data_IF_102930266563
#
_entry.id   IF_102930266563
#
_cell.length_a   1.000
_cell.length_b   1.000
_cell.length_c   1.000
_cell.angle_alpha   90.00
_cell.angle_beta   90.00
_cell.angle_gamma   90.00
#
_symmetry.space_group_name_H-M   'P 1'
#
loop_
_entity.id
_entity.type
_entity.pdbx_description
1 polymer ?
#
# COMPACT_ATOMS: atom_id res chain seq x y z
N UNK A 1 -23.01 44.37 36.16
CA UNK A 1 -23.27 43.89 35.01
C UNK A 1 -22.02 44.64 33.72
N UNK A 2 -21.27 44.37 33.04
CA UNK A 2 -20.17 44.84 32.54
C UNK A 2 -20.63 45.27 30.71
N UNK A 3 -20.39 46.31 30.64
CA UNK A 3 -20.91 46.73 28.97
C UNK A 3 -19.94 46.97 28.34
N UNK A 4 -19.28 46.30 27.23
CA UNK A 4 -18.11 46.69 26.70
C UNK A 4 -18.70 47.14 25.86
N UNK A 5 -18.27 48.36 25.27
CA UNK A 5 -18.09 49.51 24.11
C UNK A 5 -17.42 48.49 22.78
N UNK A 6 -17.75 48.17 22.09
CA UNK A 6 -16.94 47.93 20.63
C UNK A 6 -16.79 49.22 19.76
N UNK A 7 -16.19 49.60 19.37
CA UNK A 7 -15.86 51.13 18.55
C UNK A 7 -16.17 50.61 17.25
N UNK A 8 -17.09 51.26 16.09
CA UNK A 8 -17.16 50.93 15.14
C UNK A 8 -15.78 51.13 13.91
N UNK A 9 -16.12 50.28 13.35
CA UNK A 9 -15.19 50.01 12.15
C UNK A 9 -15.22 50.56 10.76
N UNK A 10 -15.11 52.30 10.99
CA UNK A 10 -15.47 52.59 9.38
C UNK A 10 -14.20 53.97 8.74
N UNK A 11 -14.37 52.49 7.78
CA UNK A 11 -13.91 53.11 6.62
C UNK A 11 -12.18 53.90 6.11
N UNK A 12 -11.74 52.56 5.63
CA UNK A 12 -9.96 52.78 5.07
C UNK A 12 -10.35 52.40 3.59
N UNK A 13 -10.13 53.65 2.53
CA UNK A 13 -10.42 53.94 1.37
C UNK A 13 -9.29 52.90 0.97
N UNK A 14 -9.51 51.93 -0.30
CA UNK A 14 -8.92 50.55 -0.42
C UNK A 14 -8.44 51.16 -2.48
N UNK A 15 -7.85 52.87 -2.25
CA UNK A 15 -7.87 53.15 -3.19
C UNK A 15 -5.85 53.71 -3.61
N UNK A 16 -5.67 53.88 -2.91
CA UNK A 16 -4.37 54.80 -2.80
C UNK A 16 -3.09 53.87 -2.30
N UNK A 17 -2.85 53.20 -2.79
CA UNK A 17 -1.51 51.95 -2.37
C UNK A 17 -1.02 51.05 -3.33
N UNK A 18 -0.78 51.31 -4.63
CA UNK A 18 0.04 50.19 -5.74
C UNK A 18 0.29 51.92 -6.77
N UNK A 19 1.20 51.84 -6.81
CA UNK A 19 2.39 52.07 -7.77
C UNK A 19 3.97 52.86 -7.15
N UNK A 20 4.55 51.64 -7.86
CA UNK A 20 6.10 51.97 -8.38
C UNK A 20 7.11 52.27 -7.14
N UNK A 21 7.21 50.94 -6.67
CA UNK A 21 9.01 50.94 -6.75
C UNK A 21 9.48 49.66 -7.81
N UNK A 22 10.37 50.14 -8.86
CA UNK A 22 11.23 49.03 -9.58
C UNK A 22 12.60 48.97 -8.98
N UNK A 23 12.65 47.54 -8.40
CA UNK A 23 13.91 46.90 -7.86
C UNK A 23 14.16 46.26 -9.94
N UNK A 24 15.52 46.27 -10.13
CA UNK A 24 16.27 45.61 -11.00
C UNK A 24 16.49 44.06 -11.09
N UNK A 25 16.34 43.62 -12.84
CA UNK A 25 16.47 42.14 -13.13
C UNK A 25 15.30 41.45 -13.16
N UNK A 26 14.26 41.64 -13.58
CA UNK A 26 12.89 40.77 -13.96
C UNK A 26 13.13 40.64 -15.79
N UNK A 27 14.41 39.71 -15.58
CA UNK A 27 14.03 39.09 -16.73
C UNK A 27 12.37 38.76 -17.75
N UNK A 28 12.32 39.31 -18.62
CA UNK A 28 11.21 39.63 -19.40
C UNK A 28 10.32 38.17 -19.32
N UNK A 29 9.06 38.77 -19.59
CA UNK A 29 7.58 37.12 -19.72
C UNK A 29 8.19 36.36 -20.58
N UNK A 30 8.57 36.85 -21.98
CA UNK A 30 9.06 36.02 -22.76
C UNK A 30 10.39 34.99 -22.71
N UNK A 31 11.53 35.43 -21.79
CA UNK A 31 12.52 34.96 -21.32
C UNK A 31 12.02 34.34 -20.39
N UNK A 32 10.99 34.18 -19.09
CA UNK A 32 10.66 33.47 -18.48
C UNK A 32 10.06 32.15 -18.98
N UNK A 33 8.92 32.20 -19.96
CA UNK A 33 8.27 31.46 -21.20
C UNK A 33 9.44 30.73 -22.07
N UNK A 34 10.29 30.95 -21.94
CA UNK A 34 10.45 30.05 -23.01
C UNK A 34 12.00 29.36 -22.35
N UNK A 35 12.23 29.90 -20.91
CA UNK A 35 13.22 28.64 -19.86
C UNK A 35 11.95 27.61 -19.24
N UNK A 36 10.65 27.54 -19.42
CA UNK A 36 9.58 26.99 -19.13
C UNK A 36 9.27 25.84 -19.96
N UNK A 37 9.24 26.41 -21.20
CA UNK A 37 9.44 25.64 -22.53
C UNK A 37 10.63 24.32 -22.46
N UNK A 38 11.26 25.44 -22.45
CA UNK A 38 12.86 24.45 -22.24
C UNK A 38 12.70 22.98 -20.91
N UNK A 39 12.15 23.39 -19.83
CA UNK A 39 12.32 22.71 -18.92
C UNK A 39 11.23 21.46 -19.26
N UNK A 40 9.96 21.58 -20.03
CA UNK A 40 9.05 21.27 -19.86
C UNK A 40 9.68 19.79 -20.75
N UNK A 41 9.97 20.65 -22.21
CA UNK A 41 10.96 19.55 -22.69
C UNK A 41 11.92 18.37 -21.82
N UNK A 42 13.08 19.16 -21.47
CA UNK A 42 13.59 18.20 -20.88
C UNK A 42 13.08 17.59 -20.11
N UNK A 43 12.09 17.71 -19.12
CA UNK A 43 11.34 16.71 -17.86
C UNK A 43 11.08 16.02 -18.93
N UNK A 44 10.09 16.03 -20.06
CA UNK A 44 9.58 14.93 -21.17
C UNK A 44 10.67 14.09 -21.52
N UNK A 45 11.46 14.20 -21.97
CA UNK A 45 12.36 13.59 -22.23
C UNK A 45 13.22 12.26 -21.63
N UNK A 46 13.18 13.42 -20.00
CA UNK A 46 13.77 12.46 -19.14
C UNK A 46 12.65 11.42 -19.09
N UNK A 47 11.69 11.79 -18.28
CA UNK A 47 10.14 10.71 -18.18
C UNK A 47 10.39 9.92 -19.30
N UNK A 48 10.50 10.32 -20.97
CA UNK A 48 10.66 9.03 -21.70
C UNK A 48 11.91 7.87 -21.62
N UNK A 49 13.21 8.70 -21.52
CA UNK A 49 13.85 7.96 -20.61
C UNK A 49 13.76 6.84 -19.69
N UNK A 50 13.83 6.95 -18.28
CA UNK A 50 13.09 6.78 -17.29
C UNK A 50 12.36 5.46 -17.77
N UNK A 51 11.12 5.89 -18.57
CA UNK A 51 10.10 5.02 -19.00
C UNK A 51 10.97 3.59 -19.97
N UNK A 52 12.10 3.77 -21.06
CA UNK A 52 12.26 3.28 -21.77
C UNK A 52 13.58 2.52 -20.64
N UNK A 53 14.23 3.08 -19.88
CA UNK A 53 15.54 2.10 -19.18
C UNK A 53 15.02 1.80 -17.81
N UNK A 54 14.13 2.04 -17.00
CA UNK A 54 13.54 1.30 -15.75
C UNK A 54 13.16 0.15 -15.63
N UNK A 55 12.41 -0.44 -16.24
CA UNK A 55 11.84 -1.56 -16.95
C UNK A 55 12.90 -2.96 -17.36
N UNK A 56 14.20 -2.44 -17.74
CA UNK A 56 14.95 -3.28 -17.78
C UNK A 56 16.16 -3.28 -17.02
N UNK A 57 16.15 -1.75 -15.96
CA UNK A 57 17.21 -2.27 -15.06
C UNK A 57 16.79 -3.00 -13.54
N UNK A 58 15.03 -2.82 -13.45
CA UNK A 58 14.42 -3.38 -12.93
C UNK A 58 14.09 -5.12 -13.03
N UNK A 59 14.83 -5.56 -14.33
CA UNK A 59 14.52 -7.12 -14.39
C UNK A 59 15.89 -7.11 -14.06
N UNK A 60 16.83 -6.94 -14.73
CA UNK A 60 18.17 -7.41 -14.47
C UNK A 60 18.89 -7.26 -12.85
N UNK A 61 18.37 -6.29 -12.07
CA UNK A 61 18.29 -6.22 -10.60
C UNK A 61 17.67 -7.56 -10.12
N UNK A 62 16.77 -7.33 -10.19
CA UNK A 62 15.44 -8.37 -9.67
C UNK A 62 16.04 -9.80 -10.11
N UNK A 63 16.77 -10.20 -11.12
CA UNK A 63 17.39 -11.55 -11.82
C UNK A 63 18.72 -11.46 -10.72
N UNK A 64 19.44 -10.49 -10.53
CA UNK A 64 20.40 -10.59 -9.53
C UNK A 64 20.36 -11.05 -8.37
N UNK A 65 19.16 -10.56 -7.49
CA UNK A 65 19.23 -10.63 -6.21
C UNK A 65 18.13 -12.50 -6.40
N UNK A 66 17.76 -12.41 -7.06
CA UNK A 66 17.42 -14.17 -7.15
C UNK A 66 18.00 -15.13 -7.35
N UNK A 67 19.39 -14.58 -8.41
CA UNK A 67 20.25 -16.03 -8.64
C UNK A 67 21.29 -16.02 -7.02
N UNK A 68 21.18 -14.10 -6.42
CA UNK A 68 22.27 -14.46 -5.02
C UNK A 68 21.19 -15.24 -3.76
N UNK A 69 19.78 -15.29 -3.97
CA UNK A 69 19.28 -15.39 -2.91
C UNK A 69 18.41 -17.19 -3.52
N UNK A 70 18.53 -18.10 -4.74
CA UNK A 70 18.02 -18.99 -4.68
C UNK A 70 18.74 -19.73 -4.40
N UNK A 71 17.85 -21.02 -3.09
CA UNK A 71 18.43 -21.74 -2.54
C UNK A 71 19.00 -23.36 -4.01
N UNK A 72 19.73 -23.61 -3.73
CA UNK A 72 20.62 -24.48 -4.93
C UNK A 72 19.82 -25.85 -4.50
N UNK A 73 18.84 -25.80 -5.35
CA UNK A 73 17.94 -27.12 -4.86
C UNK A 73 18.64 -28.21 -6.37
N UNK A 74 20.23 -28.85 -5.81
CA UNK A 74 20.68 -29.69 -6.53
C UNK A 74 19.63 -30.47 -6.54
N UNK A 75 19.67 -30.74 -7.96
CA UNK A 75 18.62 -31.94 -8.38
C UNK A 75 18.81 -33.42 -7.94
N UNK A 76 18.40 -33.65 -6.96
CA UNK A 76 18.24 -35.34 -6.47
C UNK A 76 17.82 -36.12 -7.95
N UNK A 77 18.39 -36.55 -9.12
CA UNK A 77 18.21 -37.40 -10.15
C UNK A 77 18.09 -38.84 -9.06
N UNK A 78 16.95 -39.32 -8.27
CA UNK A 78 16.60 -40.31 -8.04
C UNK A 78 15.76 -41.28 -7.94
N UNK A 79 15.28 -41.97 -9.13
CA UNK A 79 14.35 -42.98 -9.18
C UNK A 79 14.52 -43.67 -7.94
N UNK A 80 13.12 -44.16 -7.36
CA UNK A 80 11.93 -44.94 -7.05
C UNK A 80 11.52 -44.74 -5.71
N UNK A 81 10.15 -45.03 -6.57
CA UNK A 81 9.28 -46.20 -5.97
C UNK A 81 8.94 -46.28 -4.45
N UNK A 82 7.64 -45.19 -4.06
CA UNK A 82 7.17 -45.56 -2.42
C UNK A 82 6.99 -47.26 -2.33
N UNK A 83 7.15 -47.70 -1.09
CA UNK A 83 5.82 -48.08 0.05
C UNK A 83 6.63 -47.55 1.47
N UNK A 84 6.09 -47.27 2.33
CA UNK A 84 5.87 -47.59 3.60
C UNK A 84 6.32 -48.76 4.34
N UNK A 85 7.05 -48.29 5.70
CA UNK A 85 6.54 -48.98 6.94
C UNK A 85 7.56 -47.81 8.10
N UNK A 86 6.75 -48.00 9.29
CA UNK A 86 7.09 -47.41 10.33
C UNK A 86 7.75 -46.62 11.27
N UNK A 87 7.14 -46.94 12.54
CA UNK A 87 8.03 -45.18 13.48
C UNK A 87 9.76 -45.82 14.34
N UNK A 88 10.77 -44.86 13.96
CA UNK A 88 11.61 -44.35 15.01
C UNK A 88 11.84 -43.42 15.25
N UNK A 89 11.86 -42.71 16.33
CA UNK A 89 12.12 -41.93 16.69
C UNK A 89 14.09 -41.68 16.63
N UNK A 90 14.51 -40.18 16.03
CA UNK A 90 15.75 -40.26 15.91
C UNK A 90 16.18 -38.70 16.16
N UNK A 91 16.32 -37.85 17.37
CA UNK A 91 16.58 -37.40 17.62
C UNK A 91 18.07 -37.10 16.55
N UNK A 92 18.24 -35.84 17.00
CA UNK A 92 19.69 -34.79 16.62
C UNK A 92 20.70 -34.89 15.71
N UNK A 93 20.79 -33.38 15.18
CA UNK A 93 22.29 -33.42 14.72
C UNK A 93 22.34 -32.84 13.08
N UNK A 94 21.76 -32.06 12.58
CA UNK A 94 22.11 -31.64 11.11
C UNK A 94 21.36 -30.38 10.94
N UNK A 95 22.11 -29.03 11.35
CA UNK A 95 21.63 -27.53 10.92
C UNK A 95 22.14 -26.54 12.03
N UNK A 96 23.16 -26.56 12.97
CA UNK A 96 23.74 -25.87 13.64
C UNK A 96 24.56 -24.67 12.70
N UNK A 97 24.38 -24.08 11.87
CA UNK A 97 25.44 -24.33 10.78
C UNK A 97 24.65 -22.86 9.87
N UNK A 98 23.64 -22.15 10.36
CA UNK A 98 23.18 -20.84 9.35
C UNK A 98 23.39 -19.74 10.89
N UNK A 99 24.63 -19.50 11.38
CA UNK A 99 24.91 -18.54 11.50
C UNK A 99 25.70 -17.59 10.27
N UNK A 100 24.54 -17.44 9.93
CA UNK A 100 24.23 -16.18 9.05
C UNK A 100 24.03 -14.73 9.89
N UNK A 101 25.45 -14.30 10.03
CA UNK A 101 25.05 -12.54 11.05
C UNK A 101 23.46 -12.25 10.34
N UNK A 102 22.53 -12.39 11.04
CA UNK A 102 21.08 -11.30 10.98
C UNK A 102 21.55 -10.49 10.52
N UNK A 103 21.18 -9.67 9.43
CA UNK A 103 20.92 -8.50 9.02
C UNK A 103 19.97 -7.93 9.93
N UNK A 104 20.20 -6.61 11.21
CA UNK A 104 19.67 -6.02 11.69
C UNK A 104 17.90 -5.76 11.34
N UNK A 105 18.19 -5.84 9.59
CA UNK A 105 16.90 -5.56 8.91
C UNK A 105 15.97 -6.58 8.93
N UNK A 106 16.95 -7.73 8.57
CA UNK A 106 16.16 -8.98 8.30
C UNK A 106 15.14 -9.22 9.40
N UNK A 107 16.42 -9.37 10.71
CA UNK A 107 15.43 -9.70 11.84
C UNK A 107 14.31 -9.02 12.45
N UNK A 108 14.21 -7.77 12.23
CA UNK A 108 13.10 -7.06 12.22
C UNK A 108 11.52 -6.97 11.29
N UNK A 109 12.18 -7.23 10.30
CA UNK A 109 11.15 -7.23 9.25
C UNK A 109 10.34 -9.06 9.65
N UNK A 110 11.10 -9.46 10.11
CA UNK A 110 10.55 -11.06 10.68
C UNK A 110 9.18 -11.09 11.96
N UNK A 111 10.07 -10.20 12.88
CA UNK A 111 9.37 -9.39 13.98
C UNK A 111 7.93 -9.12 14.10
N UNK A 112 8.41 -7.79 12.64
CA UNK A 112 7.17 -7.30 12.21
C UNK A 112 6.41 -8.47 11.66
N UNK A 113 6.33 -9.11 10.74
CA UNK A 113 5.20 -10.34 10.39
C UNK A 113 4.53 -11.24 11.09
N UNK A 114 5.25 -11.22 12.54
CA UNK A 114 5.04 -12.30 13.54
C UNK A 114 4.22 -11.60 14.16
N UNK A 115 4.15 -10.18 14.65
CA UNK A 115 2.98 -9.20 15.47
C UNK A 115 2.28 -9.21 14.22
N UNK A 116 2.05 -9.05 12.85
CA UNK A 116 0.82 -8.93 12.02
C UNK A 116 -0.02 -9.98 12.17
N UNK A 117 0.59 -10.71 11.93
CA UNK A 117 0.12 -12.47 12.17
C UNK A 117 -0.54 -12.85 13.33
N UNK A 118 0.03 -12.32 14.40
CA UNK A 118 -0.76 -13.01 15.57
C UNK A 118 -1.97 -11.52 16.04
N UNK A 119 -1.71 -10.37 15.48
CA UNK A 119 -2.42 -9.19 15.13
C UNK A 119 -3.36 -9.87 14.82
N UNK A 120 -3.78 -10.21 13.49
CA UNK A 120 -4.87 -10.41 12.76
C UNK A 120 -5.57 -11.61 13.48
N UNK A 121 -4.63 -12.84 13.88
CA UNK A 121 -5.09 -14.31 14.26
C UNK A 121 -5.94 -14.12 15.91
N UNK A 122 -5.57 -12.63 16.25
CA UNK A 122 -6.60 -12.60 17.78
C UNK A 122 -7.48 -11.47 17.16
N UNK A 123 -7.68 -10.65 16.21
CA UNK A 123 -8.97 -10.62 15.70
C UNK A 123 -9.78 -11.45 14.76
N UNK A 124 -9.48 -12.40 14.52
CA UNK A 124 -10.46 -13.56 13.61
C UNK A 124 -11.65 -14.27 14.49
N UNK A 125 -11.50 -14.08 16.01
CA UNK A 125 -12.64 -14.92 16.94
C UNK A 125 -13.87 -14.02 16.53
N UNK A 126 -13.08 -12.75 16.76
CA UNK A 126 -14.32 -11.59 16.67
C UNK A 126 -15.16 -11.38 15.13
N UNK A 127 -14.12 -11.58 13.78
CA UNK A 127 -14.42 -11.52 12.80
C UNK A 127 -15.75 -12.43 12.80
N UNK A 128 -15.18 -13.57 13.24
CA UNK A 128 -16.52 -15.11 12.94
C UNK A 128 -17.03 -15.22 13.69
N UNK A 129 -17.30 -14.81 14.80
CA UNK A 129 -18.42 -14.75 15.26
C UNK A 129 -19.48 -13.28 15.34
N UNK A 130 -19.37 -12.15 14.43
CA UNK A 130 -19.72 -11.68 13.70
C UNK A 130 -20.58 -11.69 12.55
N UNK A 131 -19.95 -12.77 11.52
CA UNK A 131 -20.02 -13.73 10.22
C UNK A 131 -21.23 -14.40 10.92
N UNK A 132 -20.99 -15.31 11.65
CA UNK A 132 -22.10 -16.46 12.32
C UNK A 132 -23.33 -15.47 12.96
N UNK A 133 -23.00 -14.23 13.49
CA UNK A 133 -24.41 -13.48 14.14
C UNK A 133 -25.24 -12.95 12.65
N UNK A 134 -24.49 -12.36 11.86
CA UNK A 134 -24.88 -11.55 10.52
C UNK A 134 -26.09 -12.87 9.87
N UNK A 135 -25.11 -13.96 9.56
CA UNK A 135 -26.03 -15.33 8.79
C UNK A 135 -27.10 -15.92 9.55
N UNK A 136 -26.93 -15.85 11.00
CA UNK A 136 -28.47 -16.01 11.82
C UNK A 136 -29.53 -15.21 11.86
N UNK A 137 -29.07 -13.87 11.92
CA UNK A 137 -30.06 -12.71 11.15
C UNK A 137 -30.53 -12.92 10.12
N UNK A 138 -29.95 -13.15 9.06
CA UNK A 138 -30.45 -13.52 7.44
C UNK A 138 -31.84 -14.30 7.45
N UNK A 139 -31.00 -15.70 8.30
CA UNK A 139 -31.85 -16.81 8.23
C UNK A 139 -33.60 -16.80 9.18
N UNK A 140 -32.90 -16.27 9.97
CA UNK A 140 -34.41 -15.52 10.53
C UNK A 140 -35.01 -14.46 10.28
N UNK A 141 -34.95 -13.82 9.38
CA UNK A 141 -35.40 -12.79 8.31
C UNK A 141 -36.31 -13.43 7.08
N UNK A 142 -35.33 -14.76 6.69
CA UNK A 142 -35.72 -15.77 5.45
C UNK A 142 -36.87 -15.91 6.31
N UNK A 143 -37.30 -16.95 7.17
CA UNK A 143 -37.99 -17.59 8.16
C UNK A 143 -39.15 -17.04 8.24
N UNK A 144 -39.23 -15.70 8.37
CA UNK A 144 -40.64 -14.77 8.31
C UNK A 144 -40.89 -14.50 6.44
N UNK A 145 -42.35 -15.51 6.60
CA UNK A 145 -43.26 -14.81 5.24
C UNK A 145 -43.25 -13.01 5.45
N UNK A 146 -42.34 -12.19 5.49
CA UNK A 146 -42.73 -10.70 5.52
C UNK A 146 -43.50 -10.47 4.22
N UNK A 147 -44.59 -10.11 4.28
CA UNK A 147 -45.33 -9.27 3.25
C UNK A 147 -44.23 -8.18 2.70
N UNK A 148 -43.61 -8.41 2.22
CA UNK A 148 -42.39 -7.09 1.68
C UNK A 148 -43.08 -6.50 0.12
N UNK A 149 -43.65 -5.10 0.77
CA UNK A 149 -44.36 -4.42 -0.21
C UNK A 149 -44.13 -4.51 -1.31
N UNK A 150 -44.79 -4.59 -2.21
CA UNK A 150 -44.85 -5.06 -3.81
C UNK A 150 -43.94 -3.67 -4.68
N UNK A 151 -43.73 -2.75 -4.08
CA UNK A 151 -42.59 -1.99 -4.45
C UNK A 151 -41.06 -2.33 -4.39
N UNK A 152 -41.19 -3.12 -3.25
CA UNK A 152 -39.74 -4.18 -3.41
C UNK A 152 -39.58 -5.16 -3.55
N UNK A 153 -40.99 -5.69 -4.47
CA UNK A 153 -40.53 -6.83 -5.24
C UNK A 153 -39.81 -7.08 -6.12
N UNK A 154 -38.85 -7.81 -6.96
CA UNK A 154 -38.45 -7.62 -7.97
C UNK A 154 -39.40 -8.32 -9.18
N UNK A 155 -39.62 -7.78 -10.33
CA UNK A 155 -40.65 -8.45 -11.41
C UNK A 155 -39.69 -9.68 -11.79
N UNK A 156 -40.34 -10.76 -11.70
CA UNK A 156 -39.59 -12.32 -12.06
C UNK A 156 -40.60 -11.77 -13.80
N UNK A 157 -39.50 -11.58 -14.75
CA UNK A 157 -39.71 -11.59 -16.14
C UNK A 157 -39.56 -13.28 -16.73
N UNK A 158 -41.14 -13.73 -17.29
CA UNK A 158 -41.13 -15.11 -17.48
C UNK A 158 -40.20 -15.17 -18.88
#
# INVERSE_FOLDING_TARGET
MALKQIPDRSGISLDDAWSSECGPTDSGPQEELEKLDSDVKQRAHTILQLRSSLPDQLKTTLASVLVAHTPLLTHTTGHSKIPSSDASEQEDLIGEKQLKLEDPETAKKVQLLKEKISSNASAMPVVLKRMKDCIARIEKLDSYNVAIHPAFKRKRTK
#
